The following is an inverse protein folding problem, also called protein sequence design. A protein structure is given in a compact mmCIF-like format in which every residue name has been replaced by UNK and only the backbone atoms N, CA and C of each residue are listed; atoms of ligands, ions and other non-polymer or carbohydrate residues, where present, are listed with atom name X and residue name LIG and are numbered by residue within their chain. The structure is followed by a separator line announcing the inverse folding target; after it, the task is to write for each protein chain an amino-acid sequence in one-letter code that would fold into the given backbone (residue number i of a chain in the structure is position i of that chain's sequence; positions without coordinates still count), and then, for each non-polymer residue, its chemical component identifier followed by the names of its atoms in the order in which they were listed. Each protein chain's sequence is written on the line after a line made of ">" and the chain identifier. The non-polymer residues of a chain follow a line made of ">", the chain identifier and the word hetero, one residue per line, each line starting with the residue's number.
data_IF_616670969299
#
_entry.id   IF_616670969299
#
_cell.length_a   1.000
_cell.length_b   1.000
_cell.length_c   1.000
_cell.angle_alpha   90.00
_cell.angle_beta   90.00
_cell.angle_gamma   90.00
#
_symmetry.space_group_name_H-M   'P 1'
#
loop_
_entity.id
_entity.type
_entity.pdbx_description
1 polymer ?
#
# COMPACT_ATOMS: atom_id res chain seq x y z
N UNK A 1 -35.05 64.34 -41.82
CA UNK A 1 -34.81 62.67 -41.97
C UNK A 1 -33.72 62.70 -41.34
N UNK A 2 -33.34 62.55 -39.80
CA UNK A 2 -31.96 61.69 -38.69
C UNK A 2 -32.61 60.42 -39.00
N UNK A 3 -31.45 59.25 -39.45
CA UNK A 3 -31.55 58.22 -39.52
C UNK A 3 -30.21 58.02 -38.44
N UNK A 4 -30.56 57.45 -37.29
CA UNK A 4 -30.47 57.14 -35.80
C UNK A 4 -29.49 55.35 -36.25
N UNK A 5 -28.00 55.30 -36.22
CA UNK A 5 -27.28 53.94 -36.40
C UNK A 5 -27.06 53.59 -34.90
N UNK A 6 -28.02 52.59 -35.04
CA UNK A 6 -27.69 51.55 -33.61
C UNK A 6 -26.14 50.93 -33.58
N UNK A 7 -25.29 50.92 -33.29
CA UNK A 7 -24.11 50.13 -33.14
C UNK A 7 -24.39 48.98 -31.82
N UNK A 8 -24.40 48.05 -32.45
CA UNK A 8 -24.49 46.86 -31.41
C UNK A 8 -22.74 46.78 -30.88
N UNK A 9 -22.84 46.50 -29.89
CA UNK A 9 -21.57 46.11 -29.25
C UNK A 9 -21.48 44.21 -28.56
N UNK A 10 -20.95 43.54 -29.44
CA UNK A 10 -21.21 42.39 -29.01
C UNK A 10 -20.16 42.24 -28.11
N UNK A 11 -20.21 41.83 -26.80
CA UNK A 11 -19.34 41.15 -26.19
C UNK A 11 -19.14 39.98 -25.80
N UNK A 12 -17.59 39.28 -26.39
CA UNK A 12 -17.52 38.45 -26.18
C UNK A 12 -16.61 38.08 -25.18
N UNK A 13 -17.43 37.26 -24.05
CA UNK A 13 -16.93 36.51 -22.97
C UNK A 13 -16.63 35.28 -23.19
N UNK A 14 -14.93 35.76 -23.18
CA UNK A 14 -14.30 34.33 -23.58
C UNK A 14 -13.91 33.72 -22.37
N UNK A 15 -14.60 32.13 -22.37
CA UNK A 15 -14.52 31.49 -21.20
C UNK A 15 -13.04 30.95 -20.92
N UNK A 16 -12.48 31.70 -20.00
CA UNK A 16 -10.68 30.86 -19.53
C UNK A 16 -11.11 29.95 -19.01
N UNK A 17 -10.83 28.33 -20.11
CA UNK A 17 -10.93 27.12 -19.32
C UNK A 17 -9.40 26.66 -18.47
N UNK A 18 -9.60 27.04 -17.30
CA UNK A 18 -9.17 26.81 -16.21
C UNK A 18 -8.84 25.66 -16.65
N UNK A 19 -7.16 25.00 -16.88
CA UNK A 19 -7.02 23.50 -17.07
C UNK A 19 -7.03 22.55 -15.70
N UNK A 20 -8.31 22.10 -15.15
CA UNK A 20 -8.63 21.72 -13.76
C UNK A 20 -6.94 20.75 -13.55
N UNK A 21 -6.44 20.76 -12.30
CA UNK A 21 -4.96 20.50 -11.52
C UNK A 21 -5.95 18.87 -11.91
N UNK A 22 -4.68 17.87 -12.04
CA UNK A 22 -4.96 16.56 -12.03
C UNK A 22 -4.93 15.68 -10.84
N UNK A 23 -5.86 15.30 -10.47
CA UNK A 23 -6.09 14.41 -9.17
C UNK A 23 -4.88 14.29 -8.94
N UNK A 24 -4.76 13.75 -7.82
CA UNK A 24 -3.15 13.23 -7.05
C UNK A 24 -3.39 12.40 -6.35
N UNK A 25 -2.70 11.01 -6.65
CA UNK A 25 -3.02 10.04 -5.66
C UNK A 25 -1.74 10.20 -5.33
N UNK A 26 -1.92 9.38 -3.44
CA UNK A 26 -0.43 9.35 -2.69
C UNK A 26 -0.81 7.97 -2.00
N UNK A 27 1.06 7.37 -2.47
CA UNK A 27 1.15 6.09 -2.19
C UNK A 27 1.78 5.69 -0.94
N UNK A 28 1.85 5.15 0.25
CA UNK A 28 2.68 4.74 1.10
C UNK A 28 2.78 3.38 0.94
N UNK A 29 4.21 3.24 0.77
CA UNK A 29 5.08 1.93 0.66
C UNK A 29 5.79 1.22 1.74
N UNK A 30 5.26 0.38 2.46
CA UNK A 30 6.07 0.10 3.72
C UNK A 30 6.14 -1.44 3.86
N UNK A 31 6.90 -1.85 5.17
CA UNK A 31 7.18 -3.07 5.06
C UNK A 31 8.84 -3.63 5.23
N UNK A 32 9.09 -5.05 5.09
CA UNK A 32 10.18 -5.46 5.33
C UNK A 32 10.86 -5.79 4.31
N UNK A 33 11.54 -6.75 4.34
CA UNK A 33 12.61 -6.88 3.48
C UNK A 33 12.38 -7.26 1.77
N UNK A 34 11.27 -7.72 1.58
CA UNK A 34 9.87 -7.69 0.13
C UNK A 34 9.81 -6.47 -0.49
N UNK A 35 9.08 -5.66 0.59
CA UNK A 35 9.13 -4.59 0.19
C UNK A 35 9.98 -3.12 0.34
N UNK A 36 11.50 -3.77 0.88
CA UNK A 36 12.78 -3.13 0.54
C UNK A 36 13.34 -3.02 -0.95
N UNK A 37 13.58 -4.73 -1.12
CA UNK A 37 13.88 -5.16 -2.70
C UNK A 37 13.03 -4.10 -3.62
N UNK A 38 11.47 -4.50 -3.25
CA UNK A 38 10.90 -3.74 -4.40
C UNK A 38 11.30 -2.54 -4.81
N UNK A 39 12.10 -2.14 -6.09
CA UNK A 39 12.31 -1.14 -6.91
C UNK A 39 11.18 -0.55 -7.94
N UNK A 40 10.36 0.38 -7.08
CA UNK A 40 8.93 1.42 -7.76
C UNK A 40 8.98 1.38 -9.21
N UNK A 41 10.18 1.96 -9.43
CA UNK A 41 10.38 2.47 -11.07
C UNK A 41 10.69 0.63 -11.94
N UNK A 42 10.82 0.01 -11.67
CA UNK A 42 10.65 -0.93 -12.50
C UNK A 42 8.82 -1.79 -12.67
N UNK A 43 8.28 -1.54 -12.29
CA UNK A 43 7.39 -2.48 -11.80
C UNK A 43 5.86 -1.44 -11.26
N UNK A 44 5.83 -0.65 -9.81
CA UNK A 44 5.06 0.39 -9.66
C UNK A 44 4.89 1.44 -10.48
N UNK A 45 6.08 2.18 -10.86
CA UNK A 45 5.65 3.05 -11.70
C UNK A 45 5.12 3.34 -12.84
N UNK A 46 5.52 2.32 -13.78
CA UNK A 46 5.07 2.38 -15.36
C UNK A 46 3.71 1.74 -15.19
N UNK A 47 2.91 1.03 -14.52
CA UNK A 47 1.84 0.53 -14.21
C UNK A 47 0.77 1.65 -13.45
N UNK A 48 1.30 2.21 -12.23
CA UNK A 48 0.97 3.29 -12.06
C UNK A 48 0.34 5.10 -13.36
N UNK A 49 1.46 5.24 -14.17
CA UNK A 49 1.38 5.65 -15.26
C UNK A 49 0.42 5.55 -16.10
N UNK A 50 0.06 4.10 -16.33
CA UNK A 50 -0.68 3.21 -17.55
C UNK A 50 -2.11 3.29 -16.41
N UNK A 51 -2.07 2.91 -15.53
CA UNK A 51 -3.54 2.93 -14.67
C UNK A 51 -4.16 4.54 -15.07
N UNK A 52 -3.17 5.26 -14.36
CA UNK A 52 -3.85 6.38 -13.85
C UNK A 52 -3.24 7.89 -15.22
N UNK A 53 -3.76 7.30 -16.16
CA UNK A 53 -2.87 8.40 -17.32
C UNK A 53 -3.56 9.98 -17.06
N UNK A 54 -4.54 10.35 -16.52
CA UNK A 54 -5.31 11.43 -16.49
C UNK A 54 -4.59 12.17 -14.95
N UNK A 55 -3.77 11.55 -14.30
CA UNK A 55 -3.72 11.67 -12.50
C UNK A 55 -2.60 11.65 -12.38
N UNK A 56 -1.87 12.35 -11.49
CA UNK A 56 -0.57 12.19 -10.86
C UNK A 56 -0.35 10.92 -9.83
N UNK A 57 1.03 10.29 -9.53
CA UNK A 57 1.02 9.13 -8.60
C UNK A 57 2.17 9.19 -8.17
N UNK A 58 2.11 9.88 -6.60
CA UNK A 58 3.32 10.19 -6.10
C UNK A 58 3.32 8.89 -4.70
N UNK A 59 4.78 8.80 -4.55
CA UNK A 59 4.87 8.00 -3.46
C UNK A 59 6.26 8.47 -2.26
N UNK A 60 5.37 7.19 -1.00
CA UNK A 60 6.81 7.65 -0.20
C UNK A 60 7.05 6.02 0.03
N UNK A 61 8.44 6.08 0.18
CA UNK A 61 8.89 4.07 0.65
C UNK A 61 9.37 4.43 1.77
N UNK A 62 9.05 3.29 3.60
CA UNK A 62 9.53 3.36 4.28
C UNK A 62 9.35 1.92 4.54
N UNK A 63 10.88 1.08 4.19
CA UNK A 63 10.88 -0.10 4.24
C UNK A 63 12.51 -0.38 5.25
N UNK A 64 12.48 -2.06 6.00
CA UNK A 64 14.24 -1.79 6.36
C UNK A 64 13.65 -3.84 6.59
N UNK A 65 14.38 -4.38 5.65
CA UNK A 65 14.76 -5.68 5.86
C UNK A 65 14.64 -6.28 7.45
N UNK A 66 13.95 -7.45 7.44
CA UNK A 66 14.03 -8.53 8.85
C UNK A 66 13.42 -7.58 10.08
N UNK A 67 11.84 -6.44 9.84
CA UNK A 67 11.99 -5.91 10.77
C UNK A 67 10.47 -6.47 11.31
N UNK A 68 9.89 -6.55 12.71
CA UNK A 68 8.86 -7.02 13.10
C UNK A 68 7.94 -5.57 12.91
N UNK A 69 6.41 -6.10 12.78
CA UNK A 69 5.78 -5.30 12.72
C UNK A 69 5.48 -4.29 14.03
N UNK A 70 5.58 -4.75 15.20
CA UNK A 70 6.28 -4.04 16.72
C UNK A 70 6.83 -2.47 16.44
N UNK A 71 7.70 -2.70 15.50
CA UNK A 71 8.41 -1.26 15.46
C UNK A 71 7.62 -0.08 14.05
N UNK A 72 6.72 -0.26 13.87
CA UNK A 72 5.41 0.67 13.20
C UNK A 72 4.12 0.88 14.02
N UNK A 73 3.93 0.55 14.99
CA UNK A 73 2.71 0.75 16.15
C UNK A 73 3.20 1.11 17.77
N UNK A 74 2.50 1.68 18.38
CA UNK A 74 3.07 1.99 19.57
C UNK A 74 2.28 1.14 20.73
N UNK A 75 0.98 0.38 20.56
CA UNK A 75 0.35 -0.36 21.25
C UNK A 75 0.73 -1.49 21.24
N UNK A 76 2.14 -1.69 21.11
CA UNK A 76 2.77 -3.19 20.84
C UNK A 76 2.34 -3.85 22.24
N UNK A 77 3.02 -3.07 23.22
CA UNK A 77 3.14 -3.96 24.38
C UNK A 77 1.82 -4.77 24.99
N UNK A 78 0.68 -3.55 24.92
CA UNK A 78 -1.31 -3.76 25.33
C UNK A 78 -1.36 -5.32 24.20
N UNK A 79 -0.86 -5.13 22.70
CA UNK A 79 -1.33 -5.98 22.09
C UNK A 79 -0.73 -7.46 22.37
N UNK A 80 0.13 -7.41 22.58
CA UNK A 80 1.43 -8.49 22.89
C UNK A 80 0.57 -9.14 24.54
N UNK A 81 0.23 -8.46 25.58
CA UNK A 81 -0.15 -8.83 26.85
C UNK A 81 -1.55 -9.71 26.42
N UNK A 82 -2.47 -8.71 25.75
CA UNK A 82 -3.90 -9.76 25.57
C UNK A 82 -3.42 -10.77 24.88
N UNK A 83 -2.69 -11.19 23.80
CA UNK A 83 -1.94 -12.63 23.24
C UNK A 83 -1.41 -13.35 24.23
N UNK A 84 -0.78 -13.09 25.72
CA UNK A 84 -0.13 -13.65 26.77
C UNK A 84 1.51 -13.92 26.03
N UNK A 85 1.71 -12.57 25.02
CA UNK A 85 3.21 -12.74 24.70
C UNK A 85 3.86 -11.96 25.64
N UNK A 86 5.06 -12.06 25.79
CA UNK A 86 6.41 -11.49 26.33
C UNK A 86 6.86 -10.45 26.25
N UNK A 87 6.90 -10.80 24.25
CA UNK A 87 7.99 -9.74 23.28
C UNK A 87 7.28 -8.34 23.55
N UNK A 88 8.59 -7.38 23.91
CA UNK A 88 8.36 -5.55 24.24
C UNK A 88 8.03 -5.46 22.48
N UNK A 89 7.98 -3.75 22.93
CA UNK A 89 7.76 -2.94 21.57
C UNK A 89 9.64 -2.38 21.40
N UNK A 90 9.48 -2.50 20.28
CA UNK A 90 11.17 -1.75 19.89
C UNK A 90 10.99 -0.32 19.77
N UNK A 91 10.31 0.44 20.14
CA UNK A 91 9.90 2.00 19.58
C UNK A 91 9.34 1.88 18.36
N UNK A 92 8.22 2.76 18.04
CA UNK A 92 7.78 3.15 16.17
C UNK A 92 9.34 3.72 15.52
N UNK A 93 10.18 2.80 15.17
CA UNK A 93 11.36 3.28 14.43
C UNK A 93 11.18 3.85 13.11
N UNK A 94 9.66 2.90 12.46
CA UNK A 94 9.06 3.03 11.13
C UNK A 94 8.29 3.54 10.86
N UNK A 95 7.54 4.07 12.38
CA UNK A 95 6.19 4.85 11.90
C UNK A 95 6.54 6.45 12.12
N UNK A 96 7.34 6.94 12.25
CA UNK A 96 7.54 8.09 12.68
C UNK A 96 8.53 8.98 10.84
N UNK A 97 9.24 7.96 10.22
CA UNK A 97 9.42 8.25 9.06
C UNK A 97 8.48 8.47 7.88
N UNK A 98 7.53 7.43 8.18
CA UNK A 98 6.08 8.07 7.40
C UNK A 98 5.64 9.18 7.21
N UNK A 99 5.41 9.16 8.85
CA UNK A 99 4.80 10.64 9.28
C UNK A 99 5.27 11.69 8.39
N UNK A 100 6.52 12.03 9.00
CA UNK A 100 7.59 12.90 8.28
C UNK A 100 7.69 12.51 6.71
N UNK A 101 7.55 12.06 6.43
CA UNK A 101 7.68 11.95 4.47
C UNK A 101 6.33 12.05 3.86
N UNK A 102 5.35 11.95 4.74
CA UNK A 102 3.99 12.37 4.01
C UNK A 102 3.70 13.28 4.38
N UNK A 103 4.44 14.34 5.53
CA UNK A 103 3.76 15.53 5.73
C UNK A 103 4.02 16.07 4.37
N UNK A 104 5.92 16.07 4.40
CA UNK A 104 6.66 17.08 3.08
C UNK A 104 5.73 16.73 1.52
N UNK A 105 5.04 15.36 1.34
CA UNK A 105 4.12 15.24 0.06
C UNK A 105 2.73 16.14 0.46
N UNK A 106 2.06 16.66 1.52
CA UNK A 106 0.63 17.32 1.73
C UNK A 106 1.54 18.75 1.56
N UNK A 107 2.28 19.14 2.41
CA UNK A 107 2.90 20.64 1.64
C UNK A 107 3.18 20.70 0.26
N UNK A 108 3.19 19.87 -0.99
CA UNK A 108 3.31 19.95 -2.40
C UNK A 108 1.64 19.57 -2.80
N UNK A 109 0.52 18.65 -2.44
CA UNK A 109 -0.09 18.05 -2.41
C UNK A 109 -1.40 18.51 -1.67
N UNK A 110 -1.90 18.86 -0.75
CA UNK A 110 -2.84 19.55 -0.26
C UNK A 110 -3.96 18.71 0.22
N UNK A 111 -4.47 18.63 -1.06
CA UNK A 111 -5.99 17.55 -1.66
C UNK A 111 -5.67 16.64 -2.30
N UNK A 112 -4.89 15.81 -1.92
CA UNK A 112 -4.98 14.60 -2.80
C UNK A 112 -6.53 13.46 -2.99
N UNK A 113 -6.47 13.09 -3.90
CA UNK A 113 -8.00 12.04 -4.56
C UNK A 113 -7.56 10.97 -3.79
N UNK A 114 -6.77 10.22 -3.13
CA UNK A 114 -6.84 9.32 -2.50
C UNK A 114 -5.52 9.30 -1.95
N UNK A 115 -5.47 8.57 -0.99
CA UNK A 115 -4.04 8.24 -0.09
C UNK A 115 -4.69 6.58 -0.02
N UNK A 116 -3.19 5.41 0.17
CA UNK A 116 -3.34 4.17 -0.17
C UNK A 116 -1.95 3.59 -0.04
N UNK A 117 -2.23 2.77 1.50
CA UNK A 117 -1.18 2.02 2.12
C UNK A 117 -0.91 0.72 1.63
N UNK A 118 0.70 0.79 1.35
CA UNK A 118 0.82 -0.57 0.77
C UNK A 118 1.82 -1.33 1.61
N UNK A 119 1.36 -2.73 2.10
CA UNK A 119 1.91 -3.29 3.15
C UNK A 119 2.45 -4.62 2.45
N UNK A 120 4.17 -5.06 2.83
CA UNK A 120 3.99 -6.14 2.58
C UNK A 120 5.55 -6.65 4.22
N UNK A 121 4.79 -7.25 4.52
CA UNK A 121 5.56 -7.52 5.93
C UNK A 121 4.66 -8.68 6.74
N UNK A 122 5.75 -9.51 7.48
CA UNK A 122 4.97 -10.33 8.46
C UNK A 122 5.91 -11.86 8.50
N UNK A 123 6.94 -11.93 7.78
CA UNK A 123 7.96 -13.13 8.12
C UNK A 123 8.71 -12.97 9.33
N UNK A 124 9.09 -11.78 9.73
CA UNK A 124 9.76 -11.46 10.61
C UNK A 124 9.18 -11.87 12.39
N UNK A 125 7.50 -11.69 12.12
CA UNK A 125 6.74 -11.77 13.26
C UNK A 125 6.48 -13.62 13.23
N UNK A 126 6.32 -14.10 12.43
CA UNK A 126 5.96 -15.06 12.06
C UNK A 126 7.37 -16.55 12.27
N UNK A 127 8.85 -15.72 11.74
CA UNK A 127 9.82 -16.37 12.81
C UNK A 127 10.04 -16.26 14.46
N UNK A 128 9.75 -15.12 14.69
CA UNK A 128 9.54 -15.14 15.86
C UNK A 128 8.26 -15.53 17.09
N UNK A 129 7.31 -16.34 16.46
CA UNK A 129 5.85 -16.65 16.64
C UNK A 129 5.31 -15.99 17.66
N UNK A 130 5.16 -14.67 17.15
CA UNK A 130 4.08 -13.31 16.90
C UNK A 130 2.77 -13.61 16.31
N UNK A 131 2.67 -14.57 15.83
CA UNK A 131 1.36 -14.69 14.75
C UNK A 131 -0.04 -14.03 15.39
N UNK A 132 0.24 -14.46 16.73
CA UNK A 132 -1.44 -14.87 17.33
C UNK A 132 -1.94 -13.41 17.66
N UNK A 133 -0.69 -12.49 17.81
CA UNK A 133 -1.40 -10.75 17.86
C UNK A 133 -0.99 -9.83 16.75
N UNK A 134 -0.70 -10.97 15.08
CA UNK A 134 -0.05 -10.01 14.05
C UNK A 134 -1.65 -9.30 13.39
N UNK A 135 -2.29 -9.89 13.55
CA UNK A 135 -3.77 -9.49 12.81
C UNK A 135 -4.07 -8.23 14.03
N UNK A 136 -4.35 -8.65 14.95
CA UNK A 136 -4.50 -6.67 15.94
C UNK A 136 -3.70 -6.07 15.57
N UNK A 137 -1.90 -6.07 15.31
CA UNK A 137 -0.72 -5.14 15.17
C UNK A 137 -1.68 -4.42 13.87
N UNK A 138 -1.62 -5.33 13.08
CA UNK A 138 -1.88 -4.82 11.39
C UNK A 138 -3.18 -4.00 11.61
N UNK A 139 -4.12 -4.72 11.93
CA UNK A 139 -5.47 -3.44 12.19
C UNK A 139 -5.16 -1.83 13.19
N UNK A 140 -4.26 -2.29 13.55
CA UNK A 140 -4.20 -0.85 14.95
C UNK A 140 -3.07 0.05 13.64
N UNK A 141 -2.18 -0.37 13.39
CA UNK A 141 -1.45 0.15 12.29
C UNK A 141 -2.16 1.12 11.46
N UNK A 142 -2.98 -0.15 10.35
CA UNK A 142 -4.12 0.74 9.73
C UNK A 142 -4.99 1.92 10.26
N UNK A 143 -5.15 1.38 10.94
CA UNK A 143 -6.36 2.64 12.13
C UNK A 143 -5.40 3.81 12.71
N UNK A 144 -4.45 3.78 13.11
CA UNK A 144 -3.23 4.63 13.70
C UNK A 144 -2.66 5.76 11.93
N UNK A 145 -2.85 5.01 11.12
CA UNK A 145 -2.27 6.16 9.63
C UNK A 145 -3.68 6.74 9.12
N UNK A 146 -4.37 6.19 9.56
CA UNK A 146 -5.74 6.89 8.86
C UNK A 146 -6.19 8.08 9.75
N UNK A 147 -5.81 7.87 11.14
CA UNK A 147 -5.76 8.70 11.89
C UNK A 147 -5.14 9.80 12.16
N UNK A 148 -3.53 9.58 12.04
CA UNK A 148 -2.69 10.34 11.98
C UNK A 148 -2.05 11.20 10.81
N UNK A 149 -1.95 10.77 9.57
CA UNK A 149 -2.50 10.79 7.68
C UNK A 149 -2.98 11.95 7.71
N UNK A 150 -4.43 12.01 8.49
CA UNK A 150 -6.00 12.45 8.21
C UNK A 150 -6.49 12.32 7.37
N UNK A 151 -6.32 10.65 7.10
CA UNK A 151 -7.00 10.08 5.09
C UNK A 151 -8.36 9.29 6.09
N UNK A 152 -8.89 9.59 6.83
CA UNK A 152 -10.09 8.27 7.44
C UNK A 152 -10.39 7.76 6.22
N UNK A 153 -10.51 7.83 5.06
CA UNK A 153 -10.70 6.94 4.33
C UNK A 153 -9.32 6.29 3.27
N UNK A 154 -8.18 6.46 4.16
CA UNK A 154 -6.80 5.72 3.45
C UNK A 154 -7.42 4.27 2.85
N UNK A 155 -7.12 3.72 1.71
CA UNK A 155 -7.34 2.61 0.60
C UNK A 155 -6.05 1.74 1.35
N UNK A 156 -5.99 0.58 1.95
CA UNK A 156 -4.66 -0.70 1.99
C UNK A 156 -4.39 -1.66 1.14
N UNK A 157 -3.59 -2.15 0.15
CA UNK A 157 -3.07 -3.45 -0.20
C UNK A 157 -2.40 -3.89 0.52
N UNK A 158 -2.30 -5.02 0.83
CA UNK A 158 -1.58 -6.11 1.78
C UNK A 158 -0.86 -7.30 0.92
N UNK A 159 0.49 -7.46 0.47
CA UNK A 159 0.58 -8.44 -0.17
C UNK A 159 1.10 -9.81 0.91
N UNK A 160 0.26 -10.66 0.40
CA UNK A 160 0.44 -11.73 1.32
C UNK A 160 1.64 -12.44 1.47
N UNK A 161 1.93 -12.73 2.87
CA UNK A 161 3.47 -13.91 2.69
C UNK A 161 3.33 -14.67 1.29
N UNK A 162 4.54 -15.03 0.88
CA UNK A 162 4.13 -16.51 -0.29
C UNK A 162 4.69 -17.82 0.25
N UNK A 163 3.83 -18.55 -0.48
CA UNK A 163 4.01 -20.05 -0.11
C UNK A 163 5.55 -20.29 0.79
N UNK A 164 6.30 -19.96 0.92
CA UNK A 164 7.36 -20.31 1.50
C UNK A 164 8.01 -20.82 2.46
N UNK A 165 8.29 -22.17 2.75
CA UNK A 165 8.07 -23.05 4.30
C UNK A 165 7.97 -23.65 3.66
N UNK A 166 7.80 -25.00 5.23
CA UNK A 166 7.17 -25.82 4.72
C UNK A 166 5.60 -25.71 5.32
N UNK A 167 4.82 -26.54 4.46
CA UNK A 167 2.99 -26.01 4.81
C UNK A 167 2.78 -26.33 6.64
N UNK A 168 3.63 -27.09 7.13
CA UNK A 168 3.69 -27.00 8.55
C UNK A 168 3.79 -25.74 9.63
N UNK A 169 4.53 -24.94 9.19
CA UNK A 169 4.91 -23.74 9.04
C UNK A 169 3.55 -22.80 10.08
N UNK A 170 3.36 -23.68 11.12
CA UNK A 170 1.87 -22.51 11.93
C UNK A 170 1.94 -21.32 11.67
N UNK A 171 2.93 -20.48 12.58
CA UNK A 171 3.04 -19.34 12.21
C UNK A 171 2.80 -18.35 11.04
N UNK A 172 3.66 -19.39 9.99
CA UNK A 172 3.72 -17.98 8.72
C UNK A 172 2.11 -18.25 8.15
N UNK A 173 1.45 -19.62 7.97
CA UNK A 173 -0.16 -19.73 7.95
C UNK A 173 -0.84 -18.77 8.41
N UNK A 174 -0.80 -18.74 9.98
CA UNK A 174 -1.67 -17.43 10.89
C UNK A 174 -1.52 -16.25 10.41
N UNK A 175 0.20 -15.58 9.81
CA UNK A 175 0.12 -14.40 9.47
C UNK A 175 -0.55 -14.70 7.76
N UNK A 176 -0.07 -15.12 7.05
CA UNK A 176 -0.91 -14.80 5.82
C UNK A 176 -2.73 -15.25 6.01
N UNK A 177 -3.15 -16.43 6.70
CA UNK A 177 -4.27 -15.75 7.42
C UNK A 177 -4.89 -14.10 7.59
N UNK A 178 -4.20 -14.05 9.01
CA UNK A 178 -4.40 -12.32 9.29
C UNK A 178 -4.76 -11.52 8.33
N UNK A 179 -3.26 -11.30 7.19
CA UNK A 179 -3.53 -10.54 5.99
C UNK A 179 -4.55 -10.71 5.23
N UNK A 180 -5.15 -11.77 5.02
CA UNK A 180 -6.33 -11.87 3.99
C UNK A 180 -7.06 -11.74 4.41
N UNK A 181 -7.68 -12.28 5.78
CA UNK A 181 -9.28 -11.81 6.62
C UNK A 181 -8.75 -10.57 6.90
N UNK A 182 -8.47 -9.71 7.18
CA UNK A 182 -7.89 -7.86 7.36
C UNK A 182 -8.27 -7.58 6.32
N UNK A 183 -7.87 -7.62 5.03
CA UNK A 183 -8.46 -7.11 3.75
C UNK A 183 -9.98 -7.30 3.57
N UNK A 184 -10.21 -8.59 3.54
CA UNK A 184 -11.56 -8.83 3.22
C UNK A 184 -12.38 -8.17 4.40
N UNK A 185 -12.22 -7.91 5.59
CA UNK A 185 -13.57 -7.14 6.50
C UNK A 185 -13.22 -6.06 6.30
N UNK A 186 -12.08 -5.19 5.95
CA UNK A 186 -12.51 -3.50 5.54
C UNK A 186 -12.91 -3.20 3.79
N UNK A 187 -13.79 -2.45 4.05
CA UNK A 187 -14.45 -2.10 2.61
C UNK A 187 -13.19 -1.16 1.86
N UNK A 188 -12.05 -0.65 2.18
CA UNK A 188 -10.99 -0.34 1.96
C UNK A 188 -9.97 -1.07 1.62
N UNK A 189 -9.84 -2.13 2.11
CA UNK A 189 -8.56 -3.03 1.85
C UNK A 189 -8.91 -3.98 0.36
N UNK A 190 -7.61 -4.65 0.62
CA UNK A 190 -7.30 -5.45 -0.44
C UNK A 190 -5.81 -6.38 -0.37
N UNK A 191 -5.50 -6.86 -0.84
CA UNK A 191 -4.49 -8.24 -0.98
C UNK A 191 -3.80 -8.67 -2.29
N UNK A 192 -2.68 -9.15 -2.20
CA UNK A 192 -2.07 -9.30 -3.71
C UNK A 192 -1.45 -10.60 -2.70
N UNK A 193 -1.79 -11.38 -4.38
CA UNK A 193 -1.35 -12.70 -3.92
C UNK A 193 0.82 -12.99 -4.23
N UNK A 194 1.02 -13.42 -3.38
CA UNK A 194 2.61 -13.44 -3.84
C UNK A 194 3.48 -14.82 -3.74
N UNK A 195 2.35 -15.91 -4.01
CA UNK A 195 3.33 -16.97 -3.80
C UNK A 195 3.83 -17.24 -5.39
N UNK A 196 3.93 -17.10 -6.75
CA UNK A 196 4.29 -16.82 -7.70
C UNK A 196 5.57 -15.78 -7.89
N UNK A 197 5.89 -14.97 -6.41
CA UNK A 197 6.24 -14.09 -7.03
C UNK A 197 7.85 -14.34 -6.62
N UNK A 198 8.61 -15.54 -5.79
CA UNK A 198 9.28 -16.34 -5.08
C UNK A 198 9.89 -17.25 -5.66
N UNK A 199 9.59 -17.83 -6.59
CA UNK A 199 9.95 -18.94 -7.38
C UNK A 199 10.86 -18.84 -8.29
N UNK A 200 12.37 -19.34 -7.73
CA UNK A 200 13.49 -19.34 -8.13
C UNK A 200 13.79 -20.55 -8.80
N UNK A 201 14.92 -20.61 -9.73
CA UNK A 201 15.30 -21.63 -10.36
C UNK A 201 16.71 -21.42 -10.87
N UNK A 202 17.07 -22.65 -9.98
CA UNK A 202 18.77 -22.56 -10.03
C UNK A 202 19.34 -24.50 -10.63
N UNK A 203 20.16 -24.36 -11.54
CA UNK A 203 20.23 -25.48 -12.31
C UNK A 203 19.26 -26.33 -12.38
N UNK A 204 18.18 -26.46 -13.20
CA UNK A 204 16.40 -26.72 -13.45
C UNK A 204 15.29 -27.39 -12.69
N UNK A 205 16.21 -27.04 -10.92
CA UNK A 205 15.43 -27.03 -9.63
C UNK A 205 15.07 -25.87 -9.37
N UNK A 206 13.34 -25.78 -9.33
CA UNK A 206 13.04 -25.10 -9.06
C UNK A 206 12.65 -24.66 -7.48
N UNK A 207 12.52 -23.67 -6.70
CA UNK A 207 12.57 -23.27 -5.00
C UNK A 207 11.77 -22.14 -4.91
N UNK A 208 11.00 -22.31 -3.62
CA UNK A 208 10.65 -21.39 -3.59
C UNK A 208 11.49 -20.20 -2.43
N UNK A 209 11.83 -19.71 -2.60
CA UNK A 209 12.51 -18.29 -1.94
C UNK A 209 11.64 -17.77 -0.91
N UNK A 210 12.81 -17.17 0.00
CA UNK A 210 12.06 -16.52 1.41
C UNK A 210 11.85 -14.30 0.57
N UNK A 211 12.78 -14.56 -0.42
CA UNK A 211 12.82 -12.82 -1.63
C UNK A 211 11.93 -13.46 -2.78
N UNK A 212 11.76 -12.11 -3.56
CA UNK A 212 11.01 -12.62 -4.63
C UNK A 212 12.20 -12.28 -5.88
N UNK A 213 12.09 -13.05 -7.02
CA UNK A 213 12.79 -12.74 -8.09
C UNK A 213 12.48 -11.25 -8.56
N UNK A 214 13.52 -10.83 -9.54
CA UNK A 214 13.19 -9.45 -10.01
C UNK A 214 11.86 -9.34 -10.36
N UNK A 215 11.27 -10.05 -11.31
CA UNK A 215 10.30 -10.32 -12.52
C UNK A 215 8.77 -10.38 -10.57
N UNK A 216 9.09 -11.09 -10.24
CA UNK A 216 8.69 -11.34 -9.18
C UNK A 216 8.19 -9.62 -8.27
N UNK A 217 9.45 -8.81 -7.82
CA UNK A 217 9.46 -7.54 -7.24
C UNK A 217 8.64 -6.80 -8.17
N UNK A 218 8.51 -6.61 -9.46
CA UNK A 218 8.13 -6.11 -10.65
C UNK A 218 6.40 -6.66 -11.01
N UNK A 219 6.50 -7.90 -11.13
CA UNK A 219 5.13 -7.78 -10.72
C UNK A 219 4.08 -7.65 -8.92
N UNK A 220 4.67 -7.39 -8.25
CA UNK A 220 4.32 -7.25 -7.08
C UNK A 220 3.98 -5.51 -7.12
N UNK A 221 4.80 -4.79 -7.52
CA UNK A 221 4.32 -3.68 -7.70
C UNK A 221 3.44 -3.04 -8.96
N UNK A 222 3.06 -4.01 -10.19
CA UNK A 222 2.08 -3.58 -10.71
C UNK A 222 0.87 -4.50 -9.65
N UNK A 223 0.87 -5.29 -9.28
CA UNK A 223 -0.42 -6.03 -8.45
C UNK A 223 -1.31 -4.59 -7.23
N UNK A 224 0.21 -3.94 -6.59
CA UNK A 224 -0.10 -3.10 -5.44
C UNK A 224 -1.27 -2.26 -6.58
N UNK A 225 -0.42 -1.48 -7.94
CA UNK A 225 -1.68 -0.69 -8.25
C UNK A 225 -2.87 -1.05 -9.01
N UNK A 226 -2.92 -2.05 -9.03
CA UNK A 226 -4.13 -2.34 -10.19
C UNK A 226 -5.09 -2.70 -8.76
N UNK A 227 -4.89 -3.58 -7.61
CA UNK A 227 -6.02 -3.74 -6.24
C UNK A 227 -6.05 -2.47 -6.07
N UNK A 228 -5.53 -1.03 -5.66
CA UNK A 228 -5.19 0.14 -5.17
C UNK A 228 -6.29 1.13 -6.44
N UNK A 229 -6.42 0.43 -7.57
CA UNK A 229 -6.91 1.21 -8.58
C UNK A 229 -8.43 0.71 -8.53
N UNK A 230 -8.88 -0.59 -8.36
CA UNK A 230 -10.27 -1.29 -8.07
C UNK A 230 -10.81 -0.15 -6.45
N UNK A 231 -9.80 -0.66 -5.30
CA UNK A 231 -10.49 0.26 -4.37
C UNK A 231 -10.80 1.76 -4.74
N UNK A 232 -9.57 2.44 -5.40
CA UNK A 232 -9.94 4.08 -5.49
C UNK A 232 -11.33 4.24 -6.42
N UNK A 233 -11.79 3.33 -7.46
CA UNK A 233 -12.80 3.51 -8.20
C UNK A 233 -14.18 3.12 -7.56
N UNK A 234 -14.08 2.41 -6.52
CA UNK A 234 -15.31 1.69 -5.71
C UNK A 234 -15.53 0.24 -6.31
N UNK A 235 -14.58 0.10 -6.82
CA UNK A 235 -15.04 -1.44 -7.55
C UNK A 235 -14.36 -2.38 -6.97
N UNK A 236 -14.70 -3.80 -7.36
CA UNK A 236 -14.18 -4.94 -6.03
C UNK A 236 -12.93 -5.48 -6.47
N UNK A 237 -11.84 -5.46 -6.04
CA UNK A 237 -10.87 -6.00 -5.92
C UNK A 237 -10.59 -7.44 -6.79
N UNK A 238 -9.73 -7.65 -6.91
CA UNK A 238 -9.41 -9.09 -7.66
C UNK A 238 -9.39 -10.48 -6.48
N UNK A 239 -10.06 -11.15 -6.08
CA UNK A 239 -10.29 -12.05 -4.85
C UNK A 239 -9.53 -12.60 -4.37
N UNK A 240 -8.39 -13.26 -6.16
CA UNK A 240 -7.49 -14.01 -5.69
C UNK A 240 -6.63 -13.31 -5.57
N UNK A 241 -6.31 -12.26 -5.25
CA UNK A 241 -5.69 -11.40 -5.35
C UNK A 241 -4.30 -11.03 -6.10
N UNK A 242 -4.78 -11.84 -7.48
CA UNK A 242 -3.76 -11.66 -8.71
C UNK A 242 -4.80 -10.78 -10.07
N UNK A 243 -4.79 -9.42 -9.49
CA UNK A 243 -5.27 -8.43 -10.38
C UNK A 243 -4.38 -8.62 -12.01
N UNK A 244 -5.31 -8.94 -13.11
CA UNK A 244 -4.33 -8.71 -14.36
C UNK A 244 -4.30 -7.22 -14.85
#
# INVERSE_FOLDING_TARGET
>A
MLRSLFTVLTLVCGSATFAADKPVHIFVLSGQSNMAGMNPKLGFEPEAKAQFPDAEVVYIKVAQGGRPIRMWIYEWNDIAAEHKLTTKSDGTVYYKPILAQYAKLIEKHPNPASVTFCWMQGERDAREKLSAAYYDALKQLITNLRRDLKAPKMNFVIGRLSDFGKPDYTDWQNVRKAQVKLAEEDELGAWVDCDDLNNKEKNGVKRDDLHYTREGYELLGRRYVRQAKALIEGKEPAEDGRPE
#
